data_IF_594367079789
#
_entry.id   IF_594367079789
#
_cell.length_a   1.000
_cell.length_b   1.000
_cell.length_c   1.000
_cell.angle_alpha   90.00
_cell.angle_beta   90.00
_cell.angle_gamma   90.00
#
_symmetry.space_group_name_H-M   'P 1'
#
loop_
_entity.id
_entity.type
_entity.pdbx_description
1 polymer ?
#
# COMPACT_ATOMS: atom_id res chain seq x y z
N UNK A 1 -7.52 1.62 19.71
CA UNK A 1 -6.87 2.17 19.33
C UNK A 1 -6.89 3.73 18.34
N UNK A 2 -7.05 4.54 18.56
CA UNK A 2 -6.72 5.92 18.06
C UNK A 2 -5.60 5.58 17.31
N UNK A 3 -5.81 5.09 15.92
CA UNK A 3 -4.58 5.65 14.92
C UNK A 3 -4.83 7.11 14.72
N UNK A 4 -3.54 7.88 15.45
CA UNK A 4 -2.87 9.07 15.04
C UNK A 4 -2.41 8.64 13.91
N UNK A 5 -2.37 8.26 12.36
CA UNK A 5 -1.58 8.02 11.35
C UNK A 5 -0.88 9.60 11.23
N UNK A 6 0.41 8.99 11.91
CA UNK A 6 1.72 9.71 11.53
C UNK A 6 1.92 9.76 10.03
N UNK A 7 2.28 10.84 9.65
CA UNK A 7 2.49 11.06 8.25
C UNK A 7 3.10 10.11 7.95
N UNK A 8 4.33 10.04 8.40
CA UNK A 8 5.56 8.58 7.56
C UNK A 8 4.48 7.20 7.19
N UNK A 9 3.61 7.09 8.11
CA UNK A 9 2.51 5.94 7.99
C UNK A 9 1.82 5.80 7.03
N UNK A 10 1.04 7.18 6.72
CA UNK A 10 0.57 7.39 5.77
C UNK A 10 1.30 7.53 3.98
N UNK A 11 2.41 8.04 4.63
CA UNK A 11 3.21 8.34 3.12
C UNK A 11 4.21 7.32 2.68
N UNK A 12 3.83 5.74 3.73
CA UNK A 12 4.71 4.55 3.80
C UNK A 12 3.63 3.61 3.00
N UNK A 13 2.27 4.07 3.38
CA UNK A 13 1.03 3.20 2.66
C UNK A 13 0.83 3.83 1.22
N UNK A 14 0.64 4.91 1.07
CA UNK A 14 0.80 5.67 -0.55
C UNK A 14 2.07 4.83 -1.00
N UNK A 15 3.59 5.05 -0.45
CA UNK A 15 4.11 4.10 -1.72
C UNK A 15 4.20 2.76 -1.73
N UNK A 16 3.78 1.83 -0.77
CA UNK A 16 3.77 0.81 -1.12
C UNK A 16 2.47 0.86 -2.15
N UNK A 17 1.02 0.88 -2.48
CA UNK A 17 0.02 1.57 -3.23
C UNK A 17 0.58 1.49 -4.61
N UNK A 18 1.68 2.74 -4.48
CA UNK A 18 2.46 3.04 -5.59
C UNK A 18 3.14 2.14 -6.37
N UNK A 19 3.85 1.67 -5.33
CA UNK A 19 4.57 0.12 -5.62
C UNK A 19 3.27 -1.18 -6.75
N UNK A 20 2.35 -1.39 -5.66
CA UNK A 20 1.67 -2.22 -6.16
C UNK A 20 0.65 -1.82 -7.72
N UNK A 21 0.80 -0.41 -8.15
CA UNK A 21 0.51 0.27 -8.92
C UNK A 21 1.44 0.19 -10.28
N UNK A 22 2.79 0.18 -10.26
CA UNK A 22 3.58 0.04 -10.89
C UNK A 22 3.65 -1.49 -11.18
N UNK A 23 3.90 -2.58 -10.29
CA UNK A 23 3.72 -3.80 -10.82
C UNK A 23 2.55 -4.01 -11.70
N UNK A 24 1.58 -3.47 -11.96
CA UNK A 24 0.53 -3.62 -12.68
C UNK A 24 0.06 -2.74 -14.33
N UNK A 25 1.34 -2.50 -14.64
CA UNK A 25 1.87 -2.23 -15.29
C UNK A 25 2.03 -0.22 -15.51
N UNK A 26 1.80 0.11 -14.88
CA UNK A 26 2.20 1.76 -14.83
C UNK A 26 3.45 2.32 -15.18
N UNK A 27 3.33 3.17 -15.89
CA UNK A 27 4.71 3.61 -16.18
C UNK A 27 5.35 4.43 -15.25
N UNK A 28 6.78 4.37 -15.35
CA UNK A 28 6.83 5.00 -13.89
C UNK A 28 7.11 6.40 -14.36
N UNK A 29 6.70 7.32 -15.22
CA UNK A 29 6.69 8.50 -15.08
C UNK A 29 4.88 9.18 -14.44
N UNK A 30 4.27 8.37 -14.43
CA UNK A 30 2.95 8.60 -13.73
C UNK A 30 3.16 7.97 -12.30
N UNK A 31 4.04 7.39 -11.59
CA UNK A 31 4.35 6.69 -10.58
C UNK A 31 3.91 8.09 -9.08
N UNK A 32 4.29 9.50 -9.42
CA UNK A 32 4.13 10.55 -8.66
C UNK A 32 2.65 10.83 -8.78
N UNK A 33 2.04 11.49 -9.99
CA UNK A 33 0.82 11.16 -10.42
C UNK A 33 -0.02 10.75 -9.22
N UNK A 34 -0.13 9.07 -9.31
CA UNK A 34 -0.75 8.16 -8.66
C UNK A 34 -0.22 8.61 -7.16
N UNK A 35 0.43 8.18 -6.66
CA UNK A 35 0.99 8.65 -5.30
C UNK A 35 -0.10 10.02 -5.16
N UNK A 36 0.10 11.26 -5.81
CA UNK A 36 -0.73 12.09 -5.76
C UNK A 36 -1.94 11.80 -5.72
N UNK A 37 -2.69 10.58 -6.41
CA UNK A 37 -4.56 10.35 -6.47
C UNK A 37 -4.51 9.44 -5.07
N UNK A 38 -3.87 8.57 -4.59
CA UNK A 38 -3.72 7.52 -3.50
C UNK A 38 -3.90 9.04 -2.26
N UNK A 39 -3.23 9.71 -2.19
CA UNK A 39 -2.40 10.38 -0.73
C UNK A 39 -4.51 11.35 -0.53
N UNK A 40 -4.83 11.83 -1.77
CA UNK A 40 -6.21 12.27 -1.91
C UNK A 40 -7.21 11.95 -1.06
N UNK A 41 -7.00 10.86 -2.10
CA UNK A 41 -8.27 9.43 -1.70
C UNK A 41 -8.66 9.30 -0.18
N UNK A 42 -7.08 9.19 0.25
CA UNK A 42 -6.73 8.75 1.96
C UNK A 42 -7.37 9.95 2.84
N UNK A 43 -6.95 11.29 1.90
CA UNK A 43 -6.84 12.24 2.74
C UNK A 43 -8.19 12.82 2.79
N UNK A 44 -9.00 12.57 2.14
CA UNK A 44 -10.71 13.06 1.55
C UNK A 44 -11.65 11.85 2.01
N UNK A 45 -10.97 10.78 3.16
CA UNK A 45 -12.13 10.31 3.59
C UNK A 45 -12.46 11.08 4.68
N UNK A 46 -13.24 10.43 5.59
CA UNK A 46 -14.07 11.34 6.75
C UNK A 46 -13.09 10.49 8.14
N UNK A 47 -12.65 11.50 8.50
CA UNK A 47 -11.71 11.16 9.74
C UNK A 47 -12.82 10.49 10.68
N UNK A 48 -13.11 9.30 11.19
CA UNK A 48 -13.77 7.97 11.89
C UNK A 48 -13.39 6.55 11.92
N UNK A 49 -14.00 6.02 12.42
CA UNK A 49 -13.96 4.36 12.38
C UNK A 49 -13.59 3.43 11.06
N UNK A 50 -13.93 4.15 10.19
CA UNK A 50 -14.35 3.63 8.61
C UNK A 50 -12.56 4.25 8.04
N UNK A 51 -12.34 5.07 8.49
CA UNK A 51 -10.55 5.33 7.92
C UNK A 51 -9.53 4.42 8.37
N UNK A 52 -9.85 4.51 9.65
CA UNK A 52 -9.19 3.62 10.78
C UNK A 52 -9.26 1.72 9.89
N UNK A 53 -10.66 1.29 9.90
CA UNK A 53 -10.52 0.27 9.33
C UNK A 53 -9.97 -0.41 7.93
N UNK A 54 -10.01 0.77 6.90
CA UNK A 54 -10.32 0.67 5.88
C UNK A 54 -8.27 0.84 5.99
N UNK A 55 -7.82 1.47 6.74
CA UNK A 55 -6.11 1.45 6.65
C UNK A 55 -5.69 0.14 7.33
N UNK A 56 -6.20 -0.27 8.56
CA UNK A 56 -6.51 -1.37 8.66
C UNK A 56 -6.27 -2.68 7.71
N UNK A 57 -7.24 -2.29 6.81
CA UNK A 57 -7.10 -3.87 6.08
C UNK A 57 -6.64 -3.59 4.88
N UNK A 58 -5.99 -2.24 4.45
CA UNK A 58 -4.79 -1.96 3.59
C UNK A 58 -3.82 -2.63 4.13
N UNK A 59 -3.43 -2.48 4.73
CA UNK A 59 -1.95 -2.36 5.87
C UNK A 59 -2.15 -4.12 5.77
N UNK A 60 -3.24 -5.10 6.76
CA UNK A 60 -3.47 -6.81 6.47
C UNK A 60 -3.28 -6.91 5.25
N UNK A 61 -3.50 -6.04 3.99
CA UNK A 61 -3.87 -7.30 2.61
C UNK A 61 -2.52 -6.88 2.29
N UNK A 62 -1.76 -5.59 2.34
CA UNK A 62 -0.28 -5.53 1.59
C UNK A 62 0.32 -6.78 2.57
N UNK A 63 0.78 -6.18 3.67
CA UNK A 63 1.48 -7.67 4.75
C UNK A 63 1.33 -8.89 4.35
N UNK A 64 -0.27 -9.74 4.11
CA UNK A 64 -0.38 -11.04 3.44
C UNK A 64 -0.07 -10.84 2.31
N UNK A 65 0.13 -10.06 1.15
CA UNK A 65 0.51 -10.01 -0.15
C UNK A 65 2.09 -10.02 -0.34
N UNK A 66 2.48 -9.74 0.85
CA UNK A 66 3.51 -9.77 0.55
C UNK A 66 4.76 -10.93 2.08
N UNK A 67 3.93 -10.91 2.71
CA UNK A 67 4.22 -12.79 3.37
C UNK A 67 4.21 -14.11 2.20
N UNK A 68 2.83 -14.10 1.53
CA UNK A 68 2.79 -15.21 0.51
C UNK A 68 3.62 -14.38 -0.60
N UNK A 69 4.20 -13.70 -1.43
CA UNK A 69 5.59 -13.42 -1.59
C UNK A 69 6.55 -14.14 -1.40
N UNK A 70 6.91 -13.80 -0.19
CA UNK A 70 7.96 -14.44 0.00
C UNK A 70 7.74 -16.15 0.69
N UNK A 71 6.91 -16.03 1.06
CA UNK A 71 6.27 -17.96 0.83
C UNK A 71 6.25 -18.78 -0.25
N UNK A 72 5.86 -18.14 -1.25
CA UNK A 72 6.42 -18.67 -2.81
C UNK A 72 7.22 -18.47 -3.58
N UNK A 73 8.55 -17.67 -2.59
CA UNK A 73 9.44 -17.42 -3.35
C UNK A 73 10.28 -18.67 -3.03
N UNK A 74 9.92 -19.53 -1.82
CA UNK A 74 10.91 -20.49 -1.07
C UNK A 74 10.26 -21.94 -1.33
N UNK A 75 9.67 -21.93 -2.41
CA UNK A 75 9.23 -23.32 -2.81
C UNK A 75 9.57 -23.15 -4.60
N UNK A 76 9.70 -22.18 -4.96
CA UNK A 76 9.81 -22.07 -6.45
C UNK A 76 11.05 -21.37 -7.31
N UNK A 77 12.85 -21.84 -7.16
CA UNK A 77 13.46 -21.57 -8.16
C UNK A 77 15.06 -21.32 -7.20
N UNK A 78 15.53 -22.41 -7.75
CA UNK A 78 16.47 -22.33 -8.59
C UNK A 78 16.39 -21.52 -9.76
N UNK A 79 17.29 -20.61 -9.74
CA UNK A 79 18.15 -20.10 -11.05
C UNK A 79 18.73 -18.90 -10.98
N UNK A 80 20.18 -19.18 -10.66
CA UNK A 80 20.97 -18.53 -10.95
C UNK A 80 21.60 -17.58 -9.87
#
# INVERSE_FOLDING_TARGET
MEMTTDIATLAAIVAALTGVAKGFGVPNKYAPLVAMAFSALFVSLPNGELRNNLLTAVVGGLTASGAYSYAKTDNGGNKQ
#
